data_IF_112450960629
#
_entry.id   IF_112450960629
#
_cell.length_a   1.000
_cell.length_b   1.000
_cell.length_c   1.000
_cell.angle_alpha   90.00
_cell.angle_beta   90.00
_cell.angle_gamma   90.00
#
_symmetry.space_group_name_H-M   'P 1'
#
loop_
_entity.id
_entity.type
_entity.pdbx_description
1 polymer ?
#
# COMPACT_ATOMS: atom_id res chain seq x y z
N UNK A 1 -11.07 -3.09 11.19
CA UNK A 1 -10.94 -4.27 10.28
C UNK A 1 -9.52 -4.55 9.54
N UNK A 2 -9.12 -3.19 8.92
CA UNK A 2 -7.64 -3.73 8.67
C UNK A 2 -6.23 -3.94 9.56
N UNK A 3 -6.50 -3.37 10.54
CA UNK A 3 -5.62 -3.68 11.48
C UNK A 3 -5.89 -4.99 12.52
N UNK A 4 -6.66 -5.81 12.88
CA UNK A 4 -6.96 -7.04 12.71
C UNK A 4 -6.56 -7.85 12.17
N UNK A 5 -6.67 -7.14 10.48
CA UNK A 5 -5.94 -8.21 9.48
C UNK A 5 -4.74 -8.34 9.24
N UNK A 6 -4.10 -7.47 9.61
CA UNK A 6 -2.27 -7.01 9.43
C UNK A 6 -2.19 -8.31 10.87
N UNK A 7 -2.57 -7.46 11.55
CA UNK A 7 -2.26 -8.27 13.02
C UNK A 7 -2.21 -9.47 13.55
N UNK A 8 -3.42 -10.72 12.58
CA UNK A 8 -3.57 -11.94 13.14
C UNK A 8 -3.82 -12.83 11.98
N UNK A 9 -4.09 -12.21 10.58
CA UNK A 9 -4.32 -13.02 9.51
C UNK A 9 -3.57 -13.05 7.88
N UNK A 10 -3.32 -11.57 7.88
CA UNK A 10 -2.23 -11.50 6.36
C UNK A 10 -1.18 -11.64 6.73
N UNK A 11 -0.66 -12.94 5.44
CA UNK A 11 0.13 -13.55 5.09
C UNK A 11 1.14 -12.87 4.06
N UNK A 12 2.15 -12.18 4.62
CA UNK A 12 3.42 -11.37 3.55
C UNK A 12 3.71 -12.59 2.98
N UNK A 13 3.93 -12.47 1.54
CA UNK A 13 5.19 -13.51 0.46
C UNK A 13 6.06 -13.87 1.34
N UNK A 14 6.18 -15.47 1.01
CA UNK A 14 8.19 -15.92 1.51
C UNK A 14 8.43 -16.80 0.61
N UNK A 15 9.34 -17.44 0.82
CA UNK A 15 10.01 -17.98 -0.34
C UNK A 15 9.33 -19.80 -0.56
N UNK A 16 7.81 -20.09 0.44
CA UNK A 16 7.08 -21.30 -0.09
C UNK A 16 5.98 -20.63 -0.32
N UNK A 17 5.36 -19.91 -0.20
CA UNK A 17 4.44 -18.89 -0.23
C UNK A 17 3.97 -17.88 -1.02
N UNK A 18 3.45 -17.45 -1.80
CA UNK A 18 3.33 -16.12 -2.44
C UNK A 18 2.62 -14.71 -1.81
N UNK A 19 2.34 -15.45 -0.10
CA UNK A 19 1.36 -14.62 0.41
C UNK A 19 -0.03 -14.34 0.28
N UNK A 20 -1.09 -14.13 1.04
CA UNK A 20 -2.23 -13.55 0.36
C UNK A 20 -3.08 -12.34 -0.51
N UNK A 21 -3.89 -12.47 -0.90
CA UNK A 21 -4.09 -11.44 -1.90
C UNK A 21 -5.04 -10.73 -1.91
N UNK A 22 -4.61 -9.23 -1.00
CA UNK A 22 -5.58 -8.80 -0.34
C UNK A 22 -5.91 -7.53 -1.51
N UNK A 23 -7.07 -7.22 -2.05
CA UNK A 23 -7.50 -6.20 -2.47
C UNK A 23 -8.04 -5.11 -1.88
N UNK A 24 -7.16 -4.48 -0.96
CA UNK A 24 -7.34 -3.15 -0.38
C UNK A 24 -8.17 -2.59 -1.18
N UNK A 25 -9.37 -1.85 -0.89
CA UNK A 25 -10.30 -0.91 -0.78
C UNK A 25 -9.28 0.69 -0.80
N UNK A 26 -9.66 1.23 -2.50
CA UNK A 26 -8.64 2.01 -2.77
C UNK A 26 -8.39 3.18 -2.46
N UNK A 27 -9.53 4.16 -1.62
CA UNK A 27 -10.07 5.25 -0.95
C UNK A 27 -9.34 4.85 0.42
N UNK A 28 -8.99 3.52 1.43
CA UNK A 28 -8.23 3.79 1.90
C UNK A 28 -6.34 3.49 2.37
N UNK A 29 -6.17 3.62 1.09
CA UNK A 29 -4.80 3.96 0.50
C UNK A 29 -3.80 4.98 1.84
N UNK A 30 -4.64 5.90 2.20
CA UNK A 30 -3.95 6.74 3.40
C UNK A 30 -4.13 5.68 4.49
N UNK A 31 -4.53 4.88 5.33
CA UNK A 31 -4.49 3.90 6.25
C UNK A 31 -2.97 2.81 5.73
N UNK A 32 -3.35 2.68 4.40
CA UNK A 32 -2.34 1.11 4.50
C UNK A 32 -0.88 2.34 4.21
N UNK A 33 -0.67 3.10 3.51
CA UNK A 33 0.64 3.96 3.51
C UNK A 33 1.10 4.79 5.62
N UNK A 34 0.17 4.84 6.60
CA UNK A 34 0.17 4.97 7.86
C UNK A 34 0.84 4.04 8.19
N UNK A 35 0.16 2.96 7.80
CA UNK A 35 0.62 1.87 9.16
C UNK A 35 2.12 1.53 8.00
N UNK A 36 2.25 1.85 7.06
CA UNK A 36 3.97 1.38 6.23
C UNK A 36 4.93 2.36 6.77
N UNK A 37 4.66 3.41 7.11
CA UNK A 37 5.29 4.57 7.40
C UNK A 37 6.15 4.06 9.02
N UNK A 38 5.00 3.63 10.17
CA UNK A 38 5.08 3.06 11.48
C UNK A 38 6.15 2.18 11.19
N UNK A 39 5.97 1.17 10.04
CA UNK A 39 6.83 0.09 9.89
C UNK A 39 7.92 0.66 9.53
N UNK A 40 8.38 1.90 9.06
CA UNK A 40 9.36 1.98 7.98
C UNK A 40 9.83 1.69 7.37
N UNK A 41 8.61 1.63 6.24
CA UNK A 41 8.61 1.03 4.81
C UNK A 41 8.92 2.22 3.89
N UNK A 42 7.84 3.55 4.71
CA UNK A 42 7.64 4.43 4.36
C UNK A 42 8.71 6.25 4.48
N UNK A 43 8.99 7.10 4.26
CA UNK A 43 9.81 8.17 4.92
C UNK A 43 8.78 9.11 5.07
N UNK A 44 9.22 9.93 6.08
CA UNK A 44 8.19 11.56 6.56
C UNK A 44 8.27 12.07 5.39
N UNK A 45 9.25 12.28 4.42
CA UNK A 45 8.97 13.54 3.05
C UNK A 45 8.33 12.45 1.78
N UNK A 46 7.82 10.90 1.95
CA UNK A 46 7.50 10.52 0.89
C UNK A 46 5.75 10.65 1.25
N UNK A 47 5.03 10.27 3.47
CA UNK A 47 4.07 11.33 3.27
C UNK A 47 3.89 12.87 3.19
N UNK A 48 4.77 13.60 3.15
CA UNK A 48 4.15 14.51 2.72
C UNK A 48 4.38 15.20 1.33
N UNK A 49 4.84 14.03 0.19
CA UNK A 49 4.51 14.17 -1.09
C UNK A 49 3.44 13.46 -1.61
N UNK A 50 2.32 12.77 -0.20
CA UNK A 50 1.06 12.48 -0.91
C UNK A 50 0.55 12.69 -1.83
N UNK A 51 0.23 12.32 -2.97
CA UNK A 51 -0.42 12.68 -4.50
C UNK A 51 0.36 13.60 -4.98
N UNK A 52 1.55 13.56 -4.77
CA UNK A 52 2.88 14.72 -5.71
C UNK A 52 3.49 13.53 -6.03
N UNK A 53 3.39 12.56 -7.24
CA UNK A 53 4.54 11.90 -7.52
C UNK A 53 5.62 11.79 -8.77
N UNK A 54 5.39 13.83 -9.64
CA UNK A 54 6.16 13.85 -10.79
C UNK A 54 7.20 14.24 -10.82
N UNK A 55 7.76 14.50 -9.62
CA UNK A 55 9.05 14.42 -9.36
C UNK A 55 9.72 13.42 -9.24
N UNK A 56 9.09 12.37 -9.00
CA UNK A 56 9.32 11.18 -7.66
C UNK A 56 9.25 11.41 -6.43
N UNK A 57 9.54 10.07 -5.63
CA UNK A 57 9.41 10.12 -4.11
C UNK A 57 7.70 10.78 -3.52
N UNK A 58 7.02 10.33 -4.49
CA UNK A 58 6.02 10.72 -4.24
C UNK A 58 4.85 9.16 -3.82
N UNK A 59 3.75 9.60 -3.20
CA UNK A 59 3.00 8.38 -2.97
C UNK A 59 1.60 8.46 -3.58
N UNK A 60 1.37 7.60 -4.47
CA UNK A 60 0.36 7.02 -5.56
C UNK A 60 -1.50 7.06 -4.43
N UNK A 61 -2.13 8.60 -5.32
CA UNK A 61 -3.34 8.33 -4.58
C UNK A 61 -4.07 6.64 -4.41
N UNK A 62 -4.12 5.70 -5.09
CA UNK A 62 -4.42 4.91 -4.92
C UNK A 62 -3.45 3.52 -5.08
N UNK A 63 -4.03 2.11 -4.96
CA UNK A 63 -3.37 1.12 -5.25
C UNK A 63 -2.87 0.98 -7.38
N UNK A 64 -1.88 1.63 -7.47
CA UNK A 64 -1.38 1.82 -8.63
C UNK A 64 -0.14 0.78 -9.19
N UNK A 65 0.08 -0.11 -9.52
CA UNK A 65 1.24 -0.93 -9.88
C UNK A 65 2.12 -0.85 -10.12
N UNK A 66 1.50 -0.10 -11.77
CA UNK A 66 2.77 1.27 -12.55
C UNK A 66 3.04 1.77 -11.94
N UNK A 67 2.98 2.74 -11.45
CA UNK A 67 3.15 3.77 -10.46
C UNK A 67 4.65 3.62 -9.41
N UNK A 68 4.11 2.48 -8.24
CA UNK A 68 4.74 1.86 -7.23
C UNK A 68 4.48 0.40 -7.35
N UNK A 69 5.41 0.17 -8.15
CA UNK A 69 5.80 -1.68 -8.67
C UNK A 69 6.26 -2.16 -7.57
N UNK A 70 6.89 -1.83 -6.26
CA UNK A 70 7.56 -2.38 -5.27
C UNK A 70 6.72 -2.33 -3.94
N UNK A 71 5.37 -1.86 -4.11
CA UNK A 71 3.71 -1.65 -3.57
C UNK A 71 2.91 -2.02 -3.68
N UNK A 72 2.43 -1.79 -4.72
CA UNK A 72 0.89 -1.79 -4.86
C UNK A 72 1.03 -3.20 -5.70
N UNK A 73 0.01 -4.00 -5.62
CA UNK A 73 -0.20 -5.44 -6.59
C UNK A 73 -1.70 -5.07 -6.89
N UNK A 74 -2.89 -5.19 -6.78
CA UNK A 74 -3.55 -4.73 -7.53
C UNK A 74 -4.44 -3.64 -7.52
N UNK A 75 -5.15 -2.86 -8.72
CA UNK A 75 -5.97 -1.59 -8.81
C UNK A 75 -7.25 -1.84 -8.51
N UNK A 76 -7.35 -1.50 -7.38
CA UNK A 76 -9.30 -1.12 -6.90
C UNK A 76 -9.85 -0.03 -7.07
N UNK A 77 -9.64 0.73 -7.07
CA UNK A 77 -10.36 2.32 -7.31
C UNK A 77 -11.49 2.41 -8.16
N UNK A 78 -11.40 1.82 -9.53
CA UNK A 78 -12.82 1.68 -10.08
C UNK A 78 -13.07 0.63 -9.40
N UNK A 79 -14.25 0.64 -8.83
CA UNK A 79 -15.71 0.26 -8.05
C UNK A 79 -16.06 -0.55 -9.22
N UNK A 80 -16.65 -2.04 -8.61
CA UNK A 80 -16.95 -2.67 -9.76
C UNK A 80 -16.19 -3.32 -10.93
#
# INVERSE_FOLDING_TARGET
>A
LYDIGFNYFFQAPTDEHGGDLVFFQGHASPGVYARAFLEGRISEEQLENFRQEVDGNGLSSYPHPWLMPDFWQFPTVSMG
#
